data_IF_965209576549
#
_entry.id   IF_965209576549
#
_cell.length_a   1.000
_cell.length_b   1.000
_cell.length_c   1.000
_cell.angle_alpha   90.00
_cell.angle_beta   90.00
_cell.angle_gamma   90.00
#
_symmetry.space_group_name_H-M   'P 1'
#
loop_
_entity.id
_entity.type
_entity.pdbx_description
1 polymer ?
#
# COMPACT_ATOMS: atom_id res chain seq x y z
N UNK A 1 7.22 -1.85 67.60
CA UNK A 1 6.81 -3.78 67.20
C UNK A 1 6.48 -4.26 65.71
N UNK A 2 7.43 -4.63 65.57
CA UNK A 2 6.81 -5.60 64.06
C UNK A 2 5.74 -6.47 64.43
N UNK A 3 4.39 -5.98 63.53
CA UNK A 3 3.45 -6.81 63.68
C UNK A 3 3.72 -8.16 62.36
N UNK A 4 3.85 -9.33 62.96
CA UNK A 4 4.36 -10.38 61.84
C UNK A 4 3.08 -10.58 60.81
N UNK A 5 3.61 -10.56 59.35
CA UNK A 5 2.47 -10.86 58.66
C UNK A 5 1.78 -12.30 58.77
N UNK A 6 0.41 -11.97 58.84
CA UNK A 6 -0.70 -13.03 59.15
C UNK A 6 -0.88 -13.58 57.85
N UNK A 7 -0.86 -15.34 57.66
CA UNK A 7 -0.99 -15.97 56.27
C UNK A 7 -2.76 -15.67 56.80
N UNK A 8 -3.58 -16.50 55.31
CA UNK A 8 -4.68 -16.32 55.23
C UNK A 8 -4.81 -17.49 56.23
N UNK A 9 -4.18 -18.97 55.85
CA UNK A 9 -4.75 -19.93 56.99
C UNK A 9 -5.17 -19.85 58.29
N UNK A 10 -3.86 -18.51 58.90
CA UNK A 10 -4.18 -18.08 60.14
C UNK A 10 -5.72 -17.48 60.37
N UNK A 11 -6.51 -16.84 59.35
CA UNK A 11 -7.96 -15.99 59.00
C UNK A 11 -8.69 -17.53 59.13
N UNK A 12 -8.51 -18.43 58.43
CA UNK A 12 -9.28 -19.32 58.32
C UNK A 12 -9.78 -20.28 59.17
N UNK A 13 -8.71 -20.51 59.91
CA UNK A 13 -9.07 -21.06 61.32
C UNK A 13 -10.35 -21.03 61.81
N UNK A 14 -10.01 -19.19 61.90
CA UNK A 14 -11.49 -18.71 63.24
C UNK A 14 -12.50 -18.51 62.41
N UNK A 15 -12.57 -18.41 61.00
CA UNK A 15 -13.64 -18.87 60.15
C UNK A 15 -14.26 -19.74 60.22
N UNK A 16 -13.95 -21.22 60.31
CA UNK A 16 -14.28 -22.30 60.48
C UNK A 16 -15.18 -22.68 61.54
N UNK A 17 -14.43 -22.27 63.17
CA UNK A 17 -14.78 -22.31 64.16
C UNK A 17 -16.01 -21.56 63.77
N UNK A 18 -16.40 -19.83 63.62
CA UNK A 18 -17.81 -19.38 63.40
C UNK A 18 -17.82 -18.93 65.03
N UNK A 19 -17.45 -19.18 65.52
CA UNK A 19 -17.95 -18.56 67.07
C UNK A 19 -17.13 -17.11 67.50
N UNK A 20 -16.51 -16.60 66.68
CA UNK A 20 -15.85 -15.11 66.95
C UNK A 20 -16.33 -14.04 66.04
N UNK A 21 -16.89 -13.15 66.26
CA UNK A 21 -17.07 -12.21 65.05
C UNK A 21 -15.73 -11.21 64.48
N UNK A 22 -15.97 -10.77 63.62
CA UNK A 22 -14.59 -10.24 62.87
C UNK A 22 -13.73 -9.10 64.00
N UNK A 23 -14.40 -8.18 65.13
CA UNK A 23 -13.75 -7.52 65.82
C UNK A 23 -12.80 -8.39 66.70
N UNK A 24 -13.23 -9.24 66.83
CA UNK A 24 -12.72 -10.09 68.14
C UNK A 24 -11.64 -11.29 67.69
N UNK A 25 -11.70 -11.17 65.92
CA UNK A 25 -10.50 -12.08 64.96
C UNK A 25 -9.78 -11.30 65.12
N UNK A 26 -10.29 -9.87 64.93
CA UNK A 26 -8.96 -8.70 64.49
C UNK A 26 -8.17 -8.51 65.50
N UNK A 27 -8.70 -8.40 67.19
CA UNK A 27 -7.96 -8.15 68.10
C UNK A 27 -7.14 -9.09 68.20
N UNK A 28 -7.51 -10.48 68.52
CA UNK A 28 -6.53 -12.04 68.46
C UNK A 28 -5.53 -11.96 67.53
N UNK A 29 -5.88 -11.39 66.36
CA UNK A 29 -4.63 -11.54 65.11
C UNK A 29 -4.01 -10.23 65.18
N UNK A 30 -4.21 -9.17 65.83
CA UNK A 30 -3.65 -8.44 65.82
C UNK A 30 -3.60 -7.08 64.54
N UNK A 31 -4.64 -7.16 63.74
CA UNK A 31 -5.37 -6.57 62.39
C UNK A 31 -6.02 -5.87 62.58
N UNK A 32 -6.13 -5.08 61.66
CA UNK A 32 -7.73 -4.12 61.66
C UNK A 32 -8.84 -5.26 60.71
N UNK A 33 -10.34 -4.72 61.45
CA UNK A 33 -11.21 -5.25 61.26
C UNK A 33 -11.45 -5.17 59.89
N UNK A 34 -11.13 -3.97 58.89
CA UNK A 34 -11.28 -4.26 57.84
C UNK A 34 -10.52 -5.43 56.93
N UNK A 35 -9.47 -5.64 57.30
CA UNK A 35 -8.75 -6.90 56.82
C UNK A 35 -9.19 -8.46 56.82
N UNK A 36 -9.95 -8.86 58.30
CA UNK A 36 -10.90 -9.48 58.77
C UNK A 36 -11.84 -9.88 57.58
N UNK A 37 -12.95 -8.54 57.49
CA UNK A 37 -13.97 -8.87 56.50
C UNK A 37 -13.26 -9.25 54.79
N UNK A 38 -12.12 -8.25 54.86
CA UNK A 38 -11.54 -8.38 53.44
C UNK A 38 -11.46 -10.39 53.25
N UNK A 39 -10.76 -10.77 54.28
CA UNK A 39 -10.17 -12.19 53.91
C UNK A 39 -11.42 -12.94 54.21
N UNK A 40 -12.71 -12.75 55.17
CA UNK A 40 -13.60 -13.49 54.83
C UNK A 40 -14.71 -13.25 53.68
N UNK A 41 -14.74 -12.19 53.29
CA UNK A 41 -15.26 -12.17 51.78
C UNK A 41 -14.54 -13.44 51.05
N UNK A 42 -13.25 -13.45 50.94
CA UNK A 42 -12.50 -13.99 49.93
C UNK A 42 -12.30 -15.63 50.47
N UNK A 43 -12.49 -15.82 51.07
CA UNK A 43 -13.15 -17.38 52.19
C UNK A 43 -14.17 -17.45 51.62
N UNK A 44 -15.34 -16.59 51.77
CA UNK A 44 -17.12 -17.20 51.56
C UNK A 44 -16.96 -17.33 50.21
N UNK A 45 -16.34 -16.25 49.47
CA UNK A 45 -16.45 -16.38 47.97
C UNK A 45 -16.11 -17.79 47.02
N UNK A 46 -15.45 -18.82 48.18
CA UNK A 46 -14.65 -19.93 47.48
C UNK A 46 -13.78 -19.60 46.12
N UNK A 47 -12.98 -18.62 46.01
CA UNK A 47 -12.51 -18.41 45.73
C UNK A 47 -10.87 -19.26 45.58
N UNK A 48 -10.47 -20.51 45.13
CA UNK A 48 -9.62 -20.95 45.59
C UNK A 48 -8.48 -20.22 44.82
N UNK A 49 -7.46 -20.60 45.50
CA UNK A 49 -6.57 -19.67 44.90
C UNK A 49 -5.91 -20.16 43.55
N UNK A 50 -6.09 -18.85 42.37
CA UNK A 50 -6.39 -19.08 41.63
C UNK A 50 -4.77 -19.24 40.61
N UNK A 51 -4.60 -20.90 40.64
CA UNK A 51 -3.04 -21.28 39.86
C UNK A 51 -2.46 -20.15 39.01
N UNK A 52 -1.38 -20.05 39.56
CA UNK A 52 -0.65 -18.88 38.62
C UNK A 52 0.16 -19.65 37.60
N UNK A 53 -0.73 -20.03 36.77
CA UNK A 53 -0.31 -20.64 35.14
C UNK A 53 -1.16 -20.89 34.28
N UNK A 54 -1.82 -19.91 33.36
CA UNK A 54 -2.61 -20.06 32.79
C UNK A 54 -2.16 -20.09 31.49
N UNK A 55 -1.13 -21.94 31.30
CA UNK A 55 -0.84 -22.37 30.25
C UNK A 55 -1.99 -23.12 28.91
N UNK A 56 -2.18 -21.99 28.31
CA UNK A 56 -3.20 -22.67 27.35
C UNK A 56 -2.34 -24.17 26.91
N UNK A 57 -2.95 -25.42 26.62
CA UNK A 57 -1.95 -26.69 26.32
C UNK A 57 -2.99 -26.68 24.94
N UNK A 58 -2.37 -26.87 23.67
CA UNK A 58 -2.48 -27.01 22.22
C UNK A 58 -2.17 -28.64 21.86
N UNK A 59 -3.23 -29.24 21.47
CA UNK A 59 -2.41 -30.79 20.89
C UNK A 59 -2.20 -30.43 19.08
N UNK A 60 -0.88 -31.27 19.39
CA UNK A 60 0.13 -30.84 18.23
C UNK A 60 -0.61 -31.65 17.18
N UNK A 61 -1.71 -32.31 16.55
CA UNK A 61 -2.62 -32.43 15.33
C UNK A 61 -3.09 -30.57 15.40
N UNK A 62 -3.73 -30.09 16.21
CA UNK A 62 -4.37 -28.75 15.88
C UNK A 62 -3.06 -27.91 15.41
N UNK A 63 -1.90 -27.79 16.18
CA UNK A 63 -1.03 -26.75 15.51
C UNK A 63 -0.57 -27.03 14.13
N UNK A 64 -0.36 -28.20 13.60
CA UNK A 64 0.20 -28.82 12.38
C UNK A 64 -0.56 -28.17 11.54
N UNK A 65 -2.07 -28.58 11.93
CA UNK A 65 -3.37 -27.84 11.01
C UNK A 65 -3.16 -26.39 10.85
N UNK A 66 -2.92 -25.92 11.49
CA UNK A 66 -2.82 -24.29 11.69
C UNK A 66 -1.65 -24.19 10.87
N UNK A 67 -0.38 -24.74 11.34
CA UNK A 67 0.49 -24.60 10.14
C UNK A 67 0.49 -24.72 8.84
N UNK A 68 0.08 -25.83 8.53
CA UNK A 68 -0.65 -26.27 7.19
C UNK A 68 -1.57 -25.26 6.47
N UNK A 69 -2.52 -24.67 7.37
CA UNK A 69 -3.71 -23.80 6.72
C UNK A 69 -3.07 -22.19 6.44
N UNK A 70 -2.31 -22.01 6.97
CA UNK A 70 -1.32 -20.99 7.05
C UNK A 70 -0.38 -20.51 5.94
N UNK A 71 0.40 -21.48 6.18
CA UNK A 71 1.48 -21.36 4.59
C UNK A 71 0.66 -21.63 3.46
N UNK A 72 -0.31 -22.91 3.08
CA UNK A 72 -1.58 -22.82 2.30
C UNK A 72 -2.01 -21.49 1.46
N UNK A 73 -2.44 -20.15 2.52
CA UNK A 73 -3.09 -19.22 2.32
C UNK A 73 -1.52 -18.43 2.31
N UNK A 74 -0.53 -18.77 2.51
CA UNK A 74 0.38 -17.49 2.08
C UNK A 74 0.80 -18.03 1.04
N UNK A 75 0.94 -19.16 0.34
CA UNK A 75 1.07 -19.51 -1.37
C UNK A 75 0.31 -18.76 -1.88
N UNK A 76 -1.01 -19.34 -1.60
CA UNK A 76 -2.06 -18.59 -2.46
C UNK A 76 -2.01 -17.18 -2.21
N UNK A 77 -1.36 -16.57 -1.20
CA UNK A 77 -1.73 -14.88 -1.38
C UNK A 77 -0.39 -14.36 -2.52
N UNK A 78 0.87 -15.31 -2.73
CA UNK A 78 1.90 -15.15 -3.43
C UNK A 78 1.71 -14.92 -4.62
N UNK A 79 0.97 -15.84 -5.23
CA UNK A 79 0.52 -16.55 -6.20
C UNK A 79 -0.37 -15.50 -6.73
N UNK A 80 -1.76 -14.79 -6.26
CA UNK A 80 -2.31 -14.15 -6.54
C UNK A 80 -1.46 -12.47 -6.25
N UNK A 81 -0.46 -11.96 -5.81
CA UNK A 81 0.24 -10.90 -5.96
C UNK A 81 1.12 -10.99 -7.08
N UNK A 82 1.60 -12.23 -7.59
CA UNK A 82 2.75 -12.45 -8.89
C UNK A 82 1.52 -12.56 -10.19
N UNK A 83 0.38 -12.84 -10.21
CA UNK A 83 -0.87 -12.42 -11.40
C UNK A 83 -0.83 -11.32 -11.18
N UNK A 84 -1.28 -10.45 -10.21
CA UNK A 84 -1.56 -9.11 -10.46
C UNK A 84 -0.29 -8.21 -11.16
N UNK A 85 0.74 -8.35 -10.46
CA UNK A 85 2.06 -7.83 -10.97
C UNK A 85 2.20 -8.67 -12.59
N UNK A 86 2.11 -9.26 -12.87
CA UNK A 86 1.93 -9.88 -14.68
C UNK A 86 0.72 -8.41 -15.50
N UNK A 87 -0.54 -8.77 -14.22
CA UNK A 87 -1.61 -7.96 -14.84
C UNK A 87 -1.20 -6.56 -15.26
N UNK A 88 -0.78 -6.56 -14.42
CA UNK A 88 -0.47 -4.70 -13.74
C UNK A 88 0.96 -4.37 -15.28
N UNK A 89 1.37 -5.57 -15.48
CA UNK A 89 2.46 -5.13 -16.57
C UNK A 89 2.33 -5.07 -17.71
N UNK A 90 1.09 -6.37 -18.23
CA UNK A 90 0.73 -5.78 -19.40
C UNK A 90 -0.39 -5.00 -19.79
N UNK A 91 -0.94 -4.41 -18.56
CA UNK A 91 -2.03 -3.07 -18.36
C UNK A 91 -0.93 -2.00 -18.97
N UNK A 92 0.20 -1.95 -18.39
CA UNK A 92 1.06 -0.32 -18.82
C UNK A 92 1.85 -1.13 -20.29
N UNK A 93 2.00 -1.86 -20.38
CA UNK A 93 2.93 -2.27 -21.71
C UNK A 93 1.77 -1.82 -23.03
N UNK A 94 0.13 -2.03 -22.49
CA UNK A 94 -1.34 -2.09 -23.28
C UNK A 94 -1.37 -0.56 -23.63
N UNK A 95 -1.38 -0.11 -22.64
CA UNK A 95 -1.29 1.14 -22.44
C UNK A 95 -0.07 2.04 -23.56
N UNK A 96 1.43 1.77 -23.36
CA UNK A 96 2.14 2.57 -24.21
C UNK A 96 1.93 2.24 -25.52
N UNK A 97 1.51 0.73 -26.05
CA UNK A 97 0.96 0.37 -27.11
C UNK A 97 0.14 1.24 -28.47
N UNK A 98 -0.94 1.73 -27.47
CA UNK A 98 -2.21 2.04 -27.39
C UNK A 98 -1.67 3.64 -27.62
N UNK A 99 -1.16 4.47 -26.69
CA UNK A 99 -0.36 5.90 -26.98
C UNK A 99 0.53 5.76 -28.12
N UNK A 100 1.35 5.02 -28.17
CA UNK A 100 2.19 5.44 -29.62
C UNK A 100 1.45 5.13 -30.92
N UNK A 101 -0.11 4.44 -31.14
CA UNK A 101 -0.67 4.59 -32.08
C UNK A 101 -1.00 5.33 -32.21
N UNK A 102 -1.93 6.24 -30.99
CA UNK A 102 -2.66 7.30 -31.13
C UNK A 102 -1.37 8.71 -31.76
N UNK A 103 -0.56 8.83 -31.11
CA UNK A 103 0.62 9.80 -31.02
C UNK A 103 1.20 9.51 -32.69
N UNK A 104 1.14 8.86 -33.10
CA UNK A 104 1.46 8.11 -34.95
C UNK A 104 0.06 8.82 -35.65
N UNK A 105 -0.71 8.58 -34.88
CA UNK A 105 -1.86 8.90 -36.57
C UNK A 105 -2.25 10.25 -36.10
N UNK A 106 -1.99 11.32 -34.43
CA UNK A 106 -1.84 12.62 -34.68
C UNK A 106 -1.01 13.45 -35.30
N UNK A 107 -0.03 13.09 -35.07
CA UNK A 107 1.62 13.24 -35.96
C UNK A 107 1.19 12.89 -37.89
N UNK A 108 0.64 12.46 -38.08
CA UNK A 108 0.31 11.48 -39.86
C UNK A 108 0.42 12.81 -40.57
N UNK A 109 -0.54 13.56 -40.54
CA UNK A 109 -0.93 14.96 -41.24
C UNK A 109 0.82 15.89 -41.31
N UNK A 110 1.50 16.02 -40.31
CA UNK A 110 2.70 16.64 -40.21
C UNK A 110 3.89 15.96 -40.89
N UNK A 111 4.15 14.40 -40.65
CA UNK A 111 4.82 13.89 -41.25
C UNK A 111 4.80 13.55 -43.05
N UNK A 112 3.67 13.68 -43.48
CA UNK A 112 3.20 13.64 -44.47
C UNK A 112 3.54 14.67 -45.20
N UNK A 113 3.33 15.85 -44.30
CA UNK A 113 4.06 17.09 -45.36
C UNK A 113 5.93 17.15 -45.05
N UNK A 114 6.02 16.76 -43.98
CA UNK A 114 7.42 16.22 -44.24
C UNK A 114 7.83 15.80 -45.26
N UNK A 115 7.48 14.13 -45.37
CA UNK A 115 7.58 13.68 -46.75
C UNK A 115 7.61 13.87 -48.34
N UNK A 116 6.58 14.99 -48.35
CA UNK A 116 6.20 15.42 -49.12
C UNK A 116 7.19 16.48 -49.52
N UNK A 117 7.54 17.65 -48.94
CA UNK A 117 8.74 18.45 -48.87
C UNK A 117 10.03 18.17 -49.36
N UNK A 118 10.88 16.39 -48.38
CA UNK A 118 11.83 15.62 -48.61
C UNK A 118 11.33 15.22 -50.66
N UNK A 119 10.09 14.80 -51.07
CA UNK A 119 10.24 14.10 -52.12
C UNK A 119 10.23 15.56 -53.04
N UNK A 120 9.77 16.16 -52.62
CA UNK A 120 10.16 17.29 -53.45
C UNK A 120 11.28 18.67 -53.95
N UNK A 121 12.03 18.04 -52.87
CA UNK A 121 13.72 18.85 -52.60
C UNK A 121 14.06 17.67 -53.28
N UNK A 122 13.96 16.03 -53.35
CA UNK A 122 14.86 15.40 -53.88
C UNK A 122 14.53 15.24 -55.80
N UNK A 123 13.67 15.68 -55.87
CA UNK A 123 12.70 15.74 -57.39
C UNK A 123 13.66 17.32 -57.85
N UNK A 124 13.62 17.98 -57.47
CA UNK A 124 14.38 19.35 -57.63
C UNK A 124 15.97 19.17 -57.43
N UNK A 125 16.44 18.57 -56.87
CA UNK A 125 18.21 18.00 -56.66
C UNK A 125 18.35 17.34 -58.08
N UNK A 126 17.17 16.18 -58.53
CA UNK A 126 17.85 15.42 -59.59
C UNK A 126 17.23 16.52 -61.31
N UNK A 127 16.56 17.39 -61.13
CA UNK A 127 16.25 17.89 -62.28
C UNK A 127 17.14 19.23 -62.39
N UNK A 128 17.72 19.43 -61.57
CA UNK A 128 19.22 20.54 -61.49
C UNK A 128 20.11 20.16 -61.94
N UNK A 129 20.29 19.23 -61.88
CA UNK A 129 21.86 18.55 -62.94
C UNK A 129 21.65 18.44 -63.87
N UNK A 130 20.48 18.97 -64.57
CA UNK A 130 20.14 19.14 -66.22
C UNK A 130 19.90 20.82 -67.04
N UNK A 131 19.55 21.74 -65.95
CA UNK A 131 19.17 23.17 -66.13
C UNK A 131 20.07 24.24 -64.96
N UNK A 132 19.32 24.98 -65.40
CA UNK A 132 20.10 26.62 -65.21
C UNK A 132 20.36 26.87 -63.52
N UNK A 133 21.71 26.53 -62.75
CA UNK A 133 21.50 26.19 -61.59
C UNK A 133 21.59 27.21 -60.64
N UNK A 134 21.41 28.58 -60.76
CA UNK A 134 21.16 29.63 -59.78
C UNK A 134 19.81 29.71 -59.28
N UNK A 135 18.82 29.72 -60.15
CA UNK A 135 17.42 29.60 -59.77
C UNK A 135 16.98 28.41 -58.54
N UNK A 136 17.60 27.61 -59.14
CA UNK A 136 16.98 26.09 -58.90
C UNK A 136 17.76 26.18 -57.35
N UNK A 137 18.83 26.62 -56.85
CA UNK A 137 19.33 26.49 -55.41
C UNK A 137 18.56 27.37 -54.40
N UNK A 138 17.70 28.13 -55.02
CA UNK A 138 17.36 29.09 -53.86
C UNK A 138 16.17 28.66 -53.49
N UNK A 139 15.16 27.80 -55.26
CA UNK A 139 13.91 26.99 -54.68
C UNK A 139 14.25 26.30 -53.19
N UNK A 140 15.60 25.16 -53.71
CA UNK A 140 15.85 24.10 -52.93
C UNK A 140 15.92 24.65 -51.70
N UNK A 141 16.76 25.27 -50.92
CA UNK A 141 17.22 26.27 -49.91
C UNK A 141 15.96 26.61 -49.00
N UNK A 142 15.09 27.40 -49.61
CA UNK A 142 13.96 27.38 -49.12
C UNK A 142 13.11 26.71 -49.00
N UNK A 143 12.83 25.56 -49.96
CA UNK A 143 12.19 24.46 -49.33
C UNK A 143 12.85 24.11 -48.21
N UNK A 144 14.22 23.68 -47.96
CA UNK A 144 14.99 23.04 -46.83
C UNK A 144 14.76 23.71 -45.84
N UNK A 145 14.96 25.48 -45.31
CA UNK A 145 14.25 25.47 -44.77
C UNK A 145 12.88 25.51 -43.87
N UNK A 146 12.00 25.42 -45.13
CA UNK A 146 10.35 25.35 -44.63
C UNK A 146 10.86 23.74 -43.93
N UNK A 147 11.15 22.47 -44.15
CA UNK A 147 11.29 21.36 -43.74
C UNK A 147 11.69 21.31 -42.73
N UNK A 148 13.01 22.00 -42.11
CA UNK A 148 13.68 22.21 -41.31
C UNK A 148 12.64 22.85 -39.97
N UNK A 149 11.91 23.84 -40.48
CA UNK A 149 10.94 24.30 -39.27
C UNK A 149 9.15 23.40 -39.17
N UNK A 150 9.62 22.58 -39.92
CA UNK A 150 8.31 21.37 -40.12
C UNK A 150 8.90 20.38 -38.90
N UNK A 151 9.83 20.40 -39.46
CA UNK A 151 10.62 18.95 -38.11
C UNK A 151 11.04 19.01 -37.07
N UNK A 152 11.10 20.78 -36.41
CA UNK A 152 10.60 20.95 -35.63
C UNK A 152 9.22 21.42 -34.64
N UNK A 153 8.36 21.71 -35.50
CA UNK A 153 6.82 21.43 -34.97
C UNK A 153 6.64 20.51 -35.14
N UNK A 154 7.01 19.17 -35.99
CA UNK A 154 6.14 18.02 -35.57
C UNK A 154 7.16 17.57 -34.14
N UNK A 155 8.40 17.72 -33.70
CA UNK A 155 8.49 17.34 -32.38
C UNK A 155 8.48 17.88 -31.53
N UNK A 156 8.06 19.10 -31.76
CA UNK A 156 7.49 20.47 -30.27
C UNK A 156 6.34 19.49 -30.14
N UNK A 157 5.63 19.08 -31.57
CA UNK A 157 4.41 18.38 -31.05
C UNK A 157 3.71 17.15 -30.46
N UNK A 158 4.90 16.20 -30.84
CA UNK A 158 5.41 15.16 -30.15
C UNK A 158 5.45 15.31 -28.81
N UNK A 159 6.50 16.06 -28.03
CA UNK A 159 6.72 16.40 -27.05
C UNK A 159 5.36 16.94 -26.02
N UNK A 160 4.21 17.68 -26.86
CA UNK A 160 3.11 18.31 -26.27
C UNK A 160 2.66 16.87 -25.99
N UNK A 161 2.43 16.22 -26.60
CA UNK A 161 1.39 14.41 -26.35
C UNK A 161 1.68 14.24 -25.58
N UNK A 162 3.29 13.93 -25.10
CA UNK A 162 3.71 13.33 -23.77
C UNK A 162 3.98 13.71 -22.83
N UNK A 163 3.58 15.42 -23.01
CA UNK A 163 3.56 15.95 -21.89
C UNK A 163 1.74 16.22 -20.99
N UNK A 164 1.29 15.88 -22.16
CA UNK A 164 -0.38 15.66 -21.49
C UNK A 164 -1.11 14.92 -21.20
N UNK A 165 -0.64 13.88 -21.73
CA UNK A 165 -0.67 12.31 -21.63
C UNK A 165 0.24 12.34 -19.88
N UNK A 166 1.53 12.27 -19.55
CA UNK A 166 2.07 12.06 -18.05
C UNK A 166 1.08 13.84 -17.02
N UNK A 167 0.91 14.94 -17.38
CA UNK A 167 -0.23 15.69 -16.59
C UNK A 167 -1.44 14.94 -16.50
N UNK A 168 -2.15 13.99 -17.16
CA UNK A 168 -3.66 13.55 -17.08
C UNK A 168 -3.28 11.67 -15.87
N UNK A 169 -1.98 11.49 -16.53
CA UNK A 169 -1.39 10.22 -15.40
C UNK A 169 -1.21 10.62 -14.59
N UNK A 170 -0.46 12.03 -13.82
CA UNK A 170 -0.11 12.53 -12.36
C UNK A 170 -1.68 12.89 -11.55
N UNK A 171 -2.47 13.53 -12.14
CA UNK A 171 -3.71 13.94 -11.98
C UNK A 171 -4.70 12.64 -11.15
N UNK A 172 -4.34 11.54 -12.17
CA UNK A 172 -5.21 10.39 -11.53
C UNK A 172 -4.58 9.51 -10.60
N UNK A 173 -2.99 9.85 -10.33
CA UNK A 173 -2.62 9.09 -9.23
C UNK A 173 -2.78 9.83 -7.92
N UNK A 174 -2.88 11.37 -7.95
CA UNK A 174 -3.21 12.54 -7.35
C UNK A 174 -4.08 12.46 -6.69
N UNK A 175 -5.69 11.83 -7.56
CA UNK A 175 -6.74 11.81 -6.70
C UNK A 175 -6.89 10.47 -6.32
N UNK A 176 -6.40 9.19 -6.74
CA UNK A 176 -6.63 8.32 -5.71
C UNK A 176 -6.17 8.41 -4.74
N UNK A 177 -5.38 9.22 -4.42
CA UNK A 177 -4.29 9.50 -3.30
C UNK A 177 -5.03 10.43 -2.44
N UNK A 178 -5.70 11.57 -2.86
CA UNK A 178 -6.80 12.00 -1.68
C UNK A 178 -8.27 11.32 -1.71
N UNK A 179 -8.54 10.43 -1.92
CA UNK A 179 -9.93 9.63 -1.61
C UNK A 179 -9.03 8.48 -0.50
N UNK A 180 -8.13 7.65 -0.66
CA UNK A 180 -7.39 6.92 0.28
C UNK A 180 -7.24 7.36 1.66
N UNK A 181 -7.48 8.65 1.55
CA UNK A 181 -6.97 9.76 3.18
C UNK A 181 -8.07 9.95 3.96
N UNK A 182 -9.22 9.03 3.25
CA UNK A 182 -10.53 9.82 3.45
C UNK A 182 -10.80 8.24 4.41
N UNK A 183 -10.53 7.37 3.93
CA UNK A 183 -11.09 6.12 4.31
C UNK A 183 -10.47 5.54 5.61
N UNK A 184 -8.90 6.11 5.79
CA UNK A 184 -8.74 5.34 6.84
C UNK A 184 -8.76 6.03 8.17
N UNK A 185 -9.69 7.62 8.17
CA UNK A 185 -10.23 7.96 9.44
C UNK A 185 -11.62 7.48 10.03
N UNK A 186 -12.30 6.25 9.20
CA UNK A 186 -13.45 5.84 9.46
C UNK A 186 -13.64 4.09 10.96
N UNK A 187 -11.95 4.53 11.71
CA UNK A 187 -12.61 3.12 12.51
C UNK A 187 -11.99 3.52 13.87
N UNK A 188 -12.92 3.86 14.34
CA UNK A 188 -12.85 4.05 16.43
C UNK A 188 -13.87 3.91 17.15
#
# INVERSE_FOLDING_TARGET
>A
MKRAKRSFDDYVAYFREGLLDDREIADKLGVSRVNVWRMRKKWESGESVVNQDSRVTISEDTLEHLLSQTFKSEVNARKVISELDIECANLKLGFIRAFKQYSSVELTGMRTKIENLRAEIDALNKASSKKNKQVVNGEINSLKSELDEYIKECSIREMELYYECMKKLTTANEAESKSNYKNSKGHK
#
